data_IF_774644380898
#
_entry.id   IF_774644380898
#
_cell.length_a   1.000
_cell.length_b   1.000
_cell.length_c   1.000
_cell.angle_alpha   90.00
_cell.angle_beta   90.00
_cell.angle_gamma   90.00
#
_symmetry.space_group_name_H-M   'P 1'
#
loop_
_entity.id
_entity.type
_entity.pdbx_description
1 polymer ?
#
# COMPACT_ATOMS: atom_id res chain seq x y z
N UNK A 1 15.33 -61.00 -22.15
CA UNK A 1 14.62 -60.11 -21.48
C UNK A 1 15.62 -59.46 -20.32
N UNK A 2 15.79 -58.21 -19.48
CA UNK A 2 16.64 -57.71 -19.16
C UNK A 2 17.01 -58.50 -17.65
N UNK A 3 18.25 -58.38 -17.92
CA UNK A 3 18.79 -58.88 -16.28
C UNK A 3 18.08 -58.41 -15.38
N UNK A 4 17.52 -59.00 -14.36
CA UNK A 4 16.83 -57.93 -13.12
C UNK A 4 17.17 -57.61 -11.86
N UNK A 5 18.66 -58.02 -11.58
CA UNK A 5 19.75 -57.72 -10.75
C UNK A 5 20.21 -55.98 -11.50
N UNK A 6 20.42 -55.95 -13.05
CA UNK A 6 20.81 -54.85 -13.11
C UNK A 6 19.78 -53.43 -13.06
N UNK A 7 18.19 -53.88 -13.74
CA UNK A 7 17.48 -52.87 -13.06
C UNK A 7 17.23 -52.55 -11.87
N UNK A 8 17.16 -53.20 -10.49
CA UNK A 8 17.56 -52.55 -9.23
C UNK A 8 18.63 -51.88 -8.98
N UNK A 9 19.30 -51.96 -9.38
CA UNK A 9 21.21 -51.03 -9.57
C UNK A 9 20.53 -50.08 -9.59
N UNK A 10 20.10 -50.04 -11.56
CA UNK A 10 19.43 -48.78 -11.85
C UNK A 10 18.66 -47.61 -11.62
N UNK A 11 18.03 -48.42 -10.72
CA UNK A 11 16.76 -47.61 -10.10
C UNK A 11 17.36 -47.00 -8.63
N UNK A 12 17.81 -47.88 -7.85
CA UNK A 12 18.50 -47.23 -6.80
C UNK A 12 19.61 -45.98 -6.93
N UNK A 13 20.31 -46.38 -7.98
CA UNK A 13 21.28 -44.94 -8.22
C UNK A 13 20.28 -43.71 -9.12
N UNK A 14 19.36 -43.91 -9.72
CA UNK A 14 18.60 -42.80 -9.93
C UNK A 14 17.79 -41.96 -8.56
N UNK A 15 17.70 -43.52 -7.81
CA UNK A 15 16.64 -42.76 -6.37
C UNK A 15 17.86 -41.88 -5.49
N UNK A 16 19.07 -42.44 -5.44
CA UNK A 16 20.15 -41.68 -5.43
C UNK A 16 20.38 -40.45 -5.67
N UNK A 17 20.68 -40.00 -7.09
CA UNK A 17 21.24 -38.98 -7.62
C UNK A 17 19.99 -38.06 -7.25
N UNK A 18 18.70 -38.39 -7.49
CA UNK A 18 17.37 -37.17 -7.02
C UNK A 18 17.28 -36.84 -5.74
N UNK A 19 18.19 -37.63 -5.03
CA UNK A 19 17.68 -37.15 -3.34
C UNK A 19 19.02 -36.53 -3.26
N UNK A 20 20.34 -36.27 -3.64
CA UNK A 20 21.21 -35.42 -3.59
C UNK A 20 21.06 -33.90 -3.14
N UNK A 21 20.33 -33.42 -4.26
CA UNK A 21 19.96 -31.82 -4.20
C UNK A 21 19.18 -31.65 -2.11
N UNK A 22 18.22 -32.57 -2.13
CA UNK A 22 17.51 -32.73 -0.95
C UNK A 22 18.70 -32.69 0.01
N UNK A 23 19.27 -33.53 0.13
CA UNK A 23 20.58 -33.92 1.43
C UNK A 23 21.31 -32.80 1.66
N UNK A 24 21.55 -32.39 0.03
CA UNK A 24 22.42 -30.53 0.07
C UNK A 24 21.92 -29.59 0.78
N UNK A 25 20.12 -29.47 0.22
CA UNK A 25 19.95 -28.24 0.87
C UNK A 25 19.38 -28.56 2.44
N UNK A 26 19.34 -29.87 2.74
CA UNK A 26 18.96 -29.99 4.40
C UNK A 26 20.45 -29.47 5.24
N UNK A 27 21.68 -30.08 4.47
CA UNK A 27 22.38 -29.37 5.03
C UNK A 27 23.14 -27.99 4.76
N UNK A 28 22.87 -27.40 3.91
CA UNK A 28 22.89 -25.80 3.37
C UNK A 28 22.02 -24.83 4.77
N UNK A 29 20.88 -25.54 4.58
CA UNK A 29 20.24 -24.64 5.65
C UNK A 29 20.81 -24.91 6.97
N UNK A 30 21.13 -26.57 7.30
CA UNK A 30 21.51 -26.64 8.72
C UNK A 30 22.76 -25.57 9.16
N UNK A 31 23.53 -25.49 8.42
CA UNK A 31 24.75 -24.88 8.47
C UNK A 31 24.65 -23.35 8.37
N UNK A 32 23.15 -22.87 7.74
CA UNK A 32 23.21 -21.51 7.58
C UNK A 32 21.67 -20.92 8.14
N UNK A 33 21.29 -21.78 9.26
CA UNK A 33 20.35 -21.27 10.04
C UNK A 33 20.66 -20.08 10.78
N UNK A 34 20.24 -18.99 11.00
CA UNK A 34 20.58 -18.20 12.01
C UNK A 34 20.16 -18.25 13.36
N UNK A 35 21.60 -18.04 13.92
CA UNK A 35 21.25 -18.02 15.25
C UNK A 35 20.00 -17.61 16.00
N UNK A 36 19.66 -17.97 17.42
CA UNK A 36 18.57 -17.04 17.58
C UNK A 36 18.70 -15.93 17.63
N UNK A 37 19.54 -15.58 18.06
CA UNK A 37 19.77 -14.10 18.17
C UNK A 37 20.10 -12.98 16.92
N UNK A 38 20.43 -13.88 15.74
CA UNK A 38 20.23 -13.12 14.57
C UNK A 38 19.25 -13.10 14.04
N UNK A 39 18.38 -14.08 14.58
CA UNK A 39 17.00 -14.19 14.16
C UNK A 39 16.14 -13.49 14.90
N UNK A 40 16.34 -13.15 15.97
CA UNK A 40 15.37 -11.99 16.46
C UNK A 40 15.72 -10.30 16.25
N UNK A 41 17.51 -9.70 16.01
CA UNK A 41 17.52 -9.08 15.45
C UNK A 41 17.02 -8.76 13.83
N UNK A 42 17.05 -9.87 13.02
CA UNK A 42 15.73 -9.50 11.92
C UNK A 42 14.94 -9.22 11.99
N UNK A 43 14.29 -10.00 13.12
CA UNK A 43 12.98 -9.72 13.19
C UNK A 43 12.44 -8.16 13.87
N UNK A 44 13.39 -7.82 15.05
CA UNK A 44 13.04 -6.61 15.09
C UNK A 44 13.59 -5.63 13.84
N UNK A 45 14.39 -5.24 13.17
CA UNK A 45 14.83 -4.65 12.02
C UNK A 45 13.43 -5.33 11.31
N UNK A 46 13.26 -5.86 10.63
CA UNK A 46 11.74 -6.29 9.70
C UNK A 46 10.34 -5.75 9.99
N UNK A 47 10.21 -5.66 11.43
CA UNK A 47 9.12 -5.73 11.78
C UNK A 47 8.79 -4.18 13.12
N UNK A 48 9.87 -3.94 12.73
CA UNK A 48 10.20 -2.49 14.19
C UNK A 48 8.86 -1.63 13.37
N UNK A 49 9.21 -1.00 12.12
CA UNK A 49 8.45 -0.06 11.57
C UNK A 49 7.26 -0.75 11.09
N UNK A 50 6.62 -1.47 11.59
CA UNK A 50 5.29 -2.15 11.42
C UNK A 50 4.81 -2.17 12.43
N UNK A 51 5.41 -2.17 14.00
CA UNK A 51 5.32 -2.41 15.66
C UNK A 51 4.97 -0.59 15.69
N UNK A 52 6.05 0.34 14.96
CA UNK A 52 5.29 1.53 15.47
C UNK A 52 4.37 2.38 14.56
N UNK A 53 4.31 1.95 13.24
CA UNK A 53 3.38 2.07 12.63
C UNK A 53 1.78 1.79 13.13
N UNK A 54 1.74 0.41 13.88
CA UNK A 54 0.71 0.15 14.60
C UNK A 54 0.46 1.24 16.14
N UNK A 55 1.67 1.07 16.41
CA UNK A 55 1.56 1.93 17.78
C UNK A 55 0.92 3.58 17.28
N UNK A 56 1.58 4.07 16.18
CA UNK A 56 1.21 5.42 15.79
C UNK A 56 -0.59 5.48 15.11
N UNK A 57 -0.79 4.53 14.52
CA UNK A 57 -1.91 4.02 14.02
C UNK A 57 -3.47 3.81 15.30
N UNK A 58 -3.18 2.93 16.30
CA UNK A 58 -3.44 3.35 17.72
C UNK A 58 -3.76 4.31 18.54
N UNK A 59 -2.50 5.47 18.08
CA UNK A 59 -2.76 6.62 18.85
C UNK A 59 -3.38 7.92 17.94
N UNK A 60 -3.55 7.60 16.63
CA UNK A 60 -4.00 8.74 15.98
C UNK A 60 -5.97 7.87 15.97
N UNK A 61 -6.46 6.61 16.26
CA UNK A 61 -7.50 6.62 16.64
C UNK A 61 -8.16 7.26 18.27
N UNK A 62 -7.18 6.42 18.71
CA UNK A 62 -7.62 7.24 20.25
C UNK A 62 -7.88 8.78 20.30
N UNK A 63 -6.90 9.73 19.88
CA UNK A 63 -7.18 10.91 19.22
C UNK A 63 -8.28 11.51 18.30
N UNK A 64 -8.35 10.30 17.34
CA UNK A 64 -9.74 10.62 16.72
C UNK A 64 -10.87 10.51 17.65
N UNK A 65 -11.32 9.31 18.22
CA UNK A 65 -12.31 9.20 19.48
C UNK A 65 -12.68 10.13 20.72
N UNK A 66 -11.57 10.74 21.14
CA UNK A 66 -11.26 11.57 21.99
C UNK A 66 -12.15 13.25 21.17
N UNK A 67 -11.52 13.45 20.42
CA UNK A 67 -11.72 14.20 18.91
C UNK A 67 -13.62 14.30 18.57
N UNK A 68 -14.23 13.35 18.62
CA UNK A 68 -15.74 12.72 18.52
C UNK A 68 -16.51 13.08 19.63
N UNK A 69 -15.71 13.34 20.98
CA UNK A 69 -16.53 13.56 22.03
C UNK A 69 -16.28 14.95 22.39
N UNK A 70 -15.99 15.39 22.15
CA UNK A 70 -15.48 16.97 21.94
C UNK A 70 -15.50 17.73 20.88
N UNK A 71 -16.75 17.38 20.04
CA UNK A 71 -16.79 18.67 19.18
C UNK A 71 -16.88 19.79 18.99
N UNK A 72 -15.58 20.61 18.69
CA UNK A 72 -15.38 21.90 18.89
C UNK A 72 -14.37 22.57 19.17
N UNK A 73 -13.32 21.88 19.40
CA UNK A 73 -11.97 21.47 19.73
C UNK A 73 -11.19 22.21 18.68
N UNK A 74 -11.47 21.15 17.40
CA UNK A 74 -9.88 21.45 16.81
C UNK A 74 -10.54 21.10 15.01
N UNK A 75 -10.71 22.22 14.35
CA UNK A 75 -11.48 22.07 13.10
C UNK A 75 -10.68 21.10 11.67
N UNK A 76 -9.94 21.01 12.01
CA UNK A 76 -9.07 19.85 11.36
C UNK A 76 -9.60 18.15 11.52
N UNK A 77 -9.83 18.20 12.77
CA UNK A 77 -10.83 16.50 13.22
C UNK A 77 -12.08 16.73 12.88
N UNK A 78 -12.73 17.99 12.92
CA UNK A 78 -14.25 18.21 12.25
C UNK A 78 -13.90 17.74 10.49
N UNK A 79 -13.21 17.85 9.85
CA UNK A 79 -12.73 17.35 8.40
C UNK A 79 -12.68 15.84 8.53
N UNK A 80 -11.58 15.81 8.89
CA UNK A 80 -11.09 13.83 9.35
C UNK A 80 -12.63 13.59 9.47
N UNK A 81 -13.51 13.51 10.52
CA UNK A 81 -14.46 13.37 11.11
C UNK A 81 -15.86 13.04 9.71
N UNK A 82 -15.74 14.31 9.03
CA UNK A 82 -16.39 14.35 8.10
C UNK A 82 -16.40 13.47 6.52
N UNK A 83 -14.63 13.01 6.35
CA UNK A 83 -14.09 12.07 5.38
C UNK A 83 -14.40 11.04 6.46
N UNK A 84 -14.59 10.34 7.25
CA UNK A 84 -15.01 9.46 7.51
C UNK A 84 -16.29 8.85 6.92
N UNK A 85 -17.22 9.95 7.55
CA UNK A 85 -18.82 9.92 7.50
C UNK A 85 -19.01 9.75 6.26
N UNK A 86 -18.33 9.91 5.45
CA UNK A 86 -18.75 9.89 3.99
C UNK A 86 -18.27 9.28 2.92
N UNK A 87 -17.51 8.14 3.86
CA UNK A 87 -17.21 6.68 4.11
C UNK A 87 -15.83 6.40 3.37
N UNK A 88 -15.00 7.44 3.44
CA UNK A 88 -13.58 7.71 3.23
C UNK A 88 -13.64 8.13 1.61
N UNK A 89 -14.43 8.69 1.00
CA UNK A 89 -14.86 9.11 -0.58
C UNK A 89 -14.26 10.52 -0.37
N UNK A 90 -12.77 10.40 0.21
CA UNK A 90 -12.45 11.84 0.05
C UNK A 90 -11.83 11.94 -1.27
N UNK A 91 -10.98 13.13 -2.08
CA UNK A 91 -10.21 13.28 -3.36
C UNK A 91 -9.11 12.51 -3.46
N UNK A 92 -9.00 11.91 -2.12
CA UNK A 92 -7.38 10.75 -2.52
C UNK A 92 -7.86 9.50 -3.14
N UNK A 93 -7.88 9.28 -4.15
CA UNK A 93 -7.97 7.89 -4.62
C UNK A 93 -7.02 6.90 -3.89
N UNK A 94 -7.28 5.66 -3.62
CA UNK A 94 -6.24 4.42 -3.19
C UNK A 94 -5.32 4.28 -3.95
N UNK A 95 -3.78 4.79 -3.43
CA UNK A 95 -2.76 4.83 -4.58
C UNK A 95 -1.73 3.54 -4.58
N UNK A 96 -2.32 2.82 -3.87
CA UNK A 96 -1.84 1.44 -3.82
C UNK A 96 -2.29 -0.34 -4.31
N UNK A 97 -3.10 0.71 -5.00
CA UNK A 97 -4.04 -0.58 -6.09
C UNK A 97 -3.93 -0.25 -7.68
N UNK A 98 -2.92 0.29 -8.34
CA UNK A 98 -2.58 1.09 -9.75
C UNK A 98 -1.12 0.59 -10.09
N UNK A 99 -0.92 0.01 -11.42
CA UNK A 99 0.14 -0.42 -12.09
C UNK A 99 1.65 0.45 -12.20
N UNK A 100 2.10 -0.29 -11.42
CA UNK A 100 3.62 0.71 -11.11
C UNK A 100 4.24 0.91 -12.24
N UNK A 101 4.07 0.59 -13.64
CA UNK A 101 4.52 1.12 -14.70
C UNK A 101 3.99 2.58 -15.46
N UNK A 102 2.68 2.91 -14.91
CA UNK A 102 2.13 3.75 -15.40
C UNK A 102 1.86 4.58 -13.85
N UNK A 103 2.18 4.81 -12.59
CA UNK A 103 1.87 5.45 -11.38
C UNK A 103 3.13 5.45 -10.48
N UNK A 104 3.98 4.52 -10.55
CA UNK A 104 5.31 4.35 -9.75
C UNK A 104 6.75 5.60 -10.49
N UNK A 105 6.76 6.05 -11.71
CA UNK A 105 7.61 6.46 -11.73
C UNK A 105 7.39 8.00 -12.15
N UNK A 106 8.87 8.72 -11.62
CA UNK A 106 9.00 10.42 -11.66
C UNK A 106 7.84 10.74 -12.65
N UNK A 107 7.81 10.47 -14.10
CA UNK A 107 7.26 11.27 -14.90
C UNK A 107 6.03 10.84 -15.06
N UNK A 108 5.34 9.78 -14.31
CA UNK A 108 3.85 9.65 -13.94
C UNK A 108 3.26 10.78 -13.16
N UNK A 109 4.05 10.74 -11.86
CA UNK A 109 3.89 11.73 -11.24
C UNK A 109 3.51 13.36 -12.15
N UNK A 110 4.60 13.85 -12.82
CA UNK A 110 4.31 15.13 -13.40
C UNK A 110 3.14 15.11 -14.17
N UNK A 111 2.96 14.07 -15.60
CA UNK A 111 2.10 14.06 -15.36
C UNK A 111 0.20 14.41 -15.00
N UNK A 112 0.54 13.54 -13.91
CA UNK A 112 -0.47 13.13 -12.94
C UNK A 112 -0.72 14.92 -12.42
N UNK A 113 0.55 15.39 -12.13
CA UNK A 113 0.23 17.02 -11.22
C UNK A 113 -0.06 17.94 -12.15
N UNK A 114 0.33 18.08 -13.07
CA UNK A 114 -0.12 18.66 -14.47
C UNK A 114 -1.72 19.06 -15.16
N UNK A 115 -2.09 17.35 -14.92
CA UNK A 115 -3.36 17.10 -15.29
C UNK A 115 -4.62 17.09 -14.22
N UNK A 116 -4.38 17.13 -12.32
CA UNK A 116 -5.25 17.89 -11.78
C UNK A 116 -5.17 19.20 -11.60
N UNK A 117 -3.91 19.71 -11.84
CA UNK A 117 -3.70 21.43 -12.18
C UNK A 117 -4.86 22.01 -13.33
N UNK A 118 -4.83 21.50 -14.00
CA UNK A 118 -5.88 21.44 -15.33
C UNK A 118 -7.07 20.84 -15.22
N UNK A 119 -7.56 20.19 -14.68
CA UNK A 119 -8.88 20.09 -14.01
C UNK A 119 -8.98 21.11 -13.04
N UNK A 120 -8.78 21.36 -12.05
CA UNK A 120 -8.90 22.15 -10.90
C UNK A 120 -8.89 24.09 -11.71
N UNK A 121 -8.16 24.15 -12.99
CA UNK A 121 -8.13 25.52 -13.93
C UNK A 121 -9.49 25.68 -14.36
N UNK A 122 -10.11 24.26 -15.12
CA UNK A 122 -11.14 24.21 -15.62
C UNK A 122 -12.70 24.22 -14.44
N UNK A 123 -12.57 24.02 -13.25
CA UNK A 123 -13.58 24.08 -12.70
C UNK A 123 -13.77 25.22 -12.19
N UNK A 124 -12.25 25.68 -11.89
CA UNK A 124 -12.84 27.47 -11.19
C UNK A 124 -13.19 28.26 -12.37
N UNK A 125 -12.33 27.90 -13.83
CA UNK A 125 -12.99 28.61 -14.79
C UNK A 125 -15.00 28.60 -15.14
N UNK A 126 -15.50 26.86 -14.74
CA UNK A 126 -16.71 27.01 -15.01
C UNK A 126 -17.32 27.78 -13.32
N UNK A 127 -17.01 28.11 -12.73
CA UNK A 127 -17.63 28.69 -10.95
C UNK A 127 -17.85 29.82 -11.89
N UNK A 128 -16.68 30.44 -12.30
CA UNK A 128 -16.42 31.79 -12.17
C UNK A 128 -18.05 32.04 -13.14
N UNK A 129 -17.83 31.09 -14.68
CA UNK A 129 -18.52 31.65 -15.51
C UNK A 129 -20.30 31.53 -14.70
N UNK A 130 -20.67 30.76 -14.42
CA UNK A 130 -21.38 30.13 -13.85
C UNK A 130 -22.00 31.56 -12.96
N UNK A 131 -21.10 32.06 -11.74
CA UNK A 131 -21.71 33.36 -11.04
C UNK A 131 -21.60 34.74 -12.04
N UNK A 132 -20.74 34.86 -12.89
CA UNK A 132 -20.94 36.20 -13.88
C UNK A 132 -22.13 36.08 -14.52
N UNK A 133 -22.93 34.64 -15.05
CA UNK A 133 -24.09 34.63 -15.57
C UNK A 133 -25.62 34.39 -14.80
N UNK A 134 -25.21 34.36 -13.57
CA UNK A 134 -26.35 34.55 -12.58
C UNK A 134 -26.32 36.01 -12.53
N UNK A 135 -24.71 37.03 -12.03
CA UNK A 135 -25.11 38.25 -12.03
C UNK A 135 -25.85 39.18 -12.91
N UNK A 136 -25.43 38.57 -14.08
CA UNK A 136 -26.07 39.33 -15.44
C UNK A 136 -27.93 39.26 -15.19
N UNK A 137 -28.18 37.93 -15.29
CA UNK A 137 -29.55 37.47 -15.13
C UNK A 137 -30.54 38.42 -14.16
N UNK A 138 -29.44 38.66 -12.98
CA UNK A 138 -30.22 39.49 -12.03
C UNK A 138 -30.35 40.87 -12.30
N UNK A 139 -29.46 41.28 -13.31
CA UNK A 139 -28.79 42.73 -13.50
C UNK A 139 -30.12 43.30 -14.44
N UNK A 140 -30.65 42.21 -15.59
CA UNK A 140 -31.85 41.96 -16.41
C UNK A 140 -33.44 42.22 -15.76
N UNK A 141 -33.50 41.77 -14.52
CA UNK A 141 -34.70 41.95 -14.20
C UNK A 141 -35.13 42.90 -13.43
N UNK A 142 -34.47 43.67 -12.65
CA UNK A 142 -34.64 45.12 -12.28
C UNK A 142 -34.86 46.25 -13.39
#
# INVERSE_FOLDING_TARGET
MPNPKFQVTTHFLGFAIACIPCCYYAYYLDQNTPSDEEFEVMLREKYSDNIQKSRNQRNDMIQFFDGIKNPGSNEEMERKIQEVLRGGRGSTKRHYAVDEKLYGTEEGVKVRTEAEKEAQLQLEKKKDARLKKENDGKKKKK
#
